data_IF_367957778121
#
_entry.id   IF_367957778121
#
_cell.length_a   1.000
_cell.length_b   1.000
_cell.length_c   1.000
_cell.angle_alpha   90.00
_cell.angle_beta   90.00
_cell.angle_gamma   90.00
#
_symmetry.space_group_name_H-M   'P 1'
#
loop_
_entity.id
_entity.type
_entity.pdbx_description
1 polymer ?
#
# COMPACT_ATOMS: atom_id res chain seq x y z
N UNK A 1 -20.60 2.78 11.58
CA UNK A 1 -20.64 3.94 10.39
C UNK A 1 -20.51 3.63 9.18
N UNK A 2 -21.19 3.85 8.25
CA UNK A 2 -21.01 3.59 6.85
C UNK A 2 -20.16 4.39 6.21
N UNK A 3 -19.21 3.90 5.55
CA UNK A 3 -17.70 4.29 4.89
C UNK A 3 -17.49 4.38 3.03
N UNK A 4 -17.40 5.37 2.48
CA UNK A 4 -17.19 5.57 1.48
C UNK A 4 -15.72 5.03 1.11
N UNK A 5 -15.87 4.74 -0.37
CA UNK A 5 -14.27 4.27 -0.64
C UNK A 5 -14.52 4.31 -2.34
N UNK A 6 -13.27 5.22 -3.24
CA UNK A 6 -13.28 5.20 -4.56
C UNK A 6 -12.32 4.52 -4.60
N UNK A 7 -11.94 4.03 -5.88
CA UNK A 7 -10.66 3.26 -6.06
C UNK A 7 -10.10 3.72 -7.28
N UNK A 8 -8.75 4.39 -7.71
CA UNK A 8 -8.42 4.45 -9.01
C UNK A 8 -7.54 3.32 -9.28
N UNK A 9 -7.70 2.64 -10.27
CA UNK A 9 -6.66 1.67 -10.89
C UNK A 9 -5.32 2.27 -11.70
N UNK A 10 -4.23 2.02 -11.90
CA UNK A 10 -3.23 2.59 -13.07
C UNK A 10 -2.80 1.00 -13.27
N UNK A 11 -2.98 0.86 -14.48
CA UNK A 11 -3.12 -0.36 -15.13
C UNK A 11 -1.32 -0.34 -15.94
N UNK A 12 -0.52 0.23 -15.24
CA UNK A 12 1.20 0.65 -15.94
C UNK A 12 1.44 0.00 -14.79
N UNK A 13 1.15 0.31 -13.48
CA UNK A 13 1.92 -0.40 -12.57
C UNK A 13 1.08 -1.36 -11.80
N UNK A 14 -0.05 -1.74 -12.47
CA UNK A 14 -1.16 -2.41 -11.60
C UNK A 14 -1.77 -2.19 -9.92
N UNK A 15 -1.61 -0.67 -9.66
CA UNK A 15 -1.59 -0.35 -8.55
C UNK A 15 -3.14 0.34 -8.16
N UNK A 16 -3.94 -0.18 -7.02
CA UNK A 16 -4.82 0.58 -6.50
C UNK A 16 -4.53 1.99 -5.58
N UNK A 17 -5.14 3.25 -6.11
CA UNK A 17 -5.20 4.41 -4.89
C UNK A 17 -6.30 4.55 -4.66
N UNK A 18 -6.65 4.73 -3.30
CA UNK A 18 -7.87 4.70 -2.42
C UNK A 18 -8.13 6.00 -1.72
N UNK A 19 -9.39 6.78 -1.96
CA UNK A 19 -9.95 8.06 -1.43
C UNK A 19 -10.86 7.01 -0.37
N UNK A 20 -10.82 7.71 0.72
CA UNK A 20 -11.80 7.04 1.84
C UNK A 20 -12.28 8.18 2.61
N UNK A 21 -13.50 8.01 3.04
CA UNK A 21 -14.16 9.22 3.75
C UNK A 21 -15.17 8.88 4.34
N UNK A 22 -15.96 9.60 5.47
CA UNK A 22 -17.11 9.16 6.31
C UNK A 22 -17.85 9.97 5.40
N UNK A 23 -19.61 9.15 5.25
CA UNK A 23 -20.49 9.75 4.16
C UNK A 23 -20.62 11.32 4.75
N UNK A 24 -20.95 12.22 4.31
CA UNK A 24 -21.53 13.62 5.13
C UNK A 24 -20.70 14.42 5.54
N UNK A 25 -19.48 13.78 5.52
CA UNK A 25 -17.98 14.41 6.54
C UNK A 25 -17.05 14.80 5.30
N UNK A 26 -16.34 16.28 5.41
CA UNK A 26 -14.90 16.70 4.41
C UNK A 26 -13.71 15.89 4.71
N UNK A 27 -13.70 15.41 5.89
CA UNK A 27 -12.27 14.64 6.43
C UNK A 27 -12.44 13.59 5.23
N UNK A 28 -11.17 13.17 4.52
CA UNK A 28 -10.92 12.15 3.80
C UNK A 28 -9.16 11.59 3.78
N UNK A 29 -9.05 10.34 3.63
CA UNK A 29 -7.75 10.18 3.51
C UNK A 29 -7.26 9.44 1.92
N UNK A 30 -5.90 9.54 1.74
CA UNK A 30 -5.73 8.88 0.40
C UNK A 30 -4.42 8.03 1.05
N UNK A 31 -4.95 6.54 0.16
CA UNK A 31 -3.81 5.51 0.25
C UNK A 31 -3.34 5.08 -0.94
N UNK A 32 -2.20 5.16 -0.98
CA UNK A 32 -1.06 4.57 -1.59
C UNK A 32 -1.37 5.50 -2.97
N UNK A 33 -0.82 6.45 -3.14
CA UNK A 33 -1.28 7.72 -4.83
C UNK A 33 -0.03 7.23 -5.65
N UNK A 34 -0.72 6.90 -6.85
CA UNK A 34 0.46 6.76 -7.44
C UNK A 34 0.94 8.32 -8.94
N UNK A 35 2.11 8.36 -8.98
CA UNK A 35 2.39 9.53 -9.55
C UNK A 35 3.07 8.47 -11.29
N UNK A 36 2.26 8.74 -12.17
CA UNK A 36 3.04 7.91 -13.62
C UNK A 36 4.49 8.93 -13.58
N UNK A 37 5.23 7.42 -14.21
CA UNK A 37 6.91 7.49 -14.40
C UNK A 37 6.69 6.51 -15.92
N UNK A 38 7.66 7.63 -16.94
CA UNK A 38 7.95 6.81 -17.87
C UNK A 38 9.76 6.64 -17.91
N UNK A 39 9.70 5.53 -17.63
CA UNK A 39 11.43 4.78 -17.48
C UNK A 39 12.00 5.17 -18.77
N UNK A 40 11.98 5.68 -20.04
CA UNK A 40 12.06 5.48 -21.15
C UNK A 40 12.63 7.34 -21.08
N UNK A 41 11.85 8.03 -21.18
CA UNK A 41 11.70 9.34 -21.80
C UNK A 41 12.23 10.20 -19.49
N UNK A 42 12.11 9.37 -18.97
CA UNK A 42 12.09 10.27 -17.38
C UNK A 42 11.08 10.82 -16.89
N UNK A 43 9.78 11.17 -17.54
CA UNK A 43 9.10 11.80 -17.56
C UNK A 43 8.01 11.40 -16.12
N UNK A 44 8.07 12.44 -15.24
CA UNK A 44 6.25 12.05 -14.84
C UNK A 44 5.07 12.60 -15.05
N UNK A 45 4.09 11.49 -14.76
CA UNK A 45 2.33 11.76 -15.28
C UNK A 45 1.72 12.52 -14.50
N UNK A 46 0.81 13.24 -13.82
CA UNK A 46 0.17 13.59 -13.02
C UNK A 46 -1.21 13.34 -12.89
N UNK A 47 -1.60 12.57 -14.45
CA UNK A 47 -2.86 12.39 -14.98
C UNK A 47 -4.25 11.09 -13.64
N UNK A 48 -3.47 10.47 -12.93
CA UNK A 48 -4.22 9.98 -12.10
C UNK A 48 -4.53 10.25 -10.58
N UNK A 49 -2.86 10.92 -10.34
CA UNK A 49 -3.16 12.22 -8.84
C UNK A 49 -4.08 13.28 -9.46
N UNK A 50 -4.73 13.83 -10.44
CA UNK A 50 -5.29 14.83 -11.05
C UNK A 50 -6.70 13.97 -10.75
N UNK A 51 -7.00 13.10 -11.15
CA UNK A 51 -8.34 11.91 -11.18
C UNK A 51 -8.38 12.21 -9.81
N UNK A 52 -7.95 12.12 -8.83
CA UNK A 52 -8.09 12.06 -7.34
C UNK A 52 -8.19 13.07 -6.77
N UNK A 53 -7.33 13.94 -7.42
CA UNK A 53 -7.71 15.82 -7.12
C UNK A 53 -9.09 16.07 -7.23
N UNK A 54 -9.63 15.99 -8.52
CA UNK A 54 -10.67 16.19 -9.02
C UNK A 54 -11.57 15.26 -8.14
N UNK A 55 -11.53 13.85 -7.56
CA UNK A 55 -12.72 13.69 -7.03
C UNK A 55 -12.97 14.10 -5.51
N UNK A 56 -11.87 14.65 -4.70
CA UNK A 56 -11.68 15.19 -3.80
C UNK A 56 -12.41 16.93 -3.79
N UNK A 57 -12.08 17.50 -5.13
CA UNK A 57 -12.56 19.05 -5.20
C UNK A 57 -14.17 18.22 -5.37
N UNK A 58 -14.62 17.88 -6.17
CA UNK A 58 -15.87 17.86 -6.63
C UNK A 58 -16.86 17.50 -5.53
N UNK A 59 -16.25 16.65 -4.59
CA UNK A 59 -17.23 16.48 -2.91
C UNK A 59 -16.51 17.28 -2.27
N UNK A 60 -16.30 18.62 -1.70
CA UNK A 60 -16.06 18.97 -1.36
C UNK A 60 -15.32 18.42 -0.11
N UNK A 61 -14.10 17.94 -0.08
CA UNK A 61 -13.87 16.42 0.41
C UNK A 61 -12.25 17.54 1.47
N UNK A 62 -11.90 17.31 2.28
CA UNK A 62 -10.54 18.11 2.69
C UNK A 62 -9.48 17.25 3.29
N UNK A 63 -8.35 17.04 2.68
CA UNK A 63 -7.57 15.56 2.41
C UNK A 63 -6.63 16.38 3.82
N UNK A 64 -6.59 14.78 4.87
CA UNK A 64 -6.38 15.03 6.37
C UNK A 64 -5.20 14.26 6.22
N UNK A 65 -4.84 12.92 5.60
CA UNK A 65 -4.02 12.18 5.25
C UNK A 65 -3.90 11.52 3.87
N UNK A 66 -2.00 11.57 3.68
CA UNK A 66 -1.63 10.75 2.57
C UNK A 66 -1.27 9.69 2.87
N UNK A 67 -1.31 8.48 3.00
CA UNK A 67 -1.31 6.89 3.82
C UNK A 67 -0.08 6.00 2.90
N UNK A 68 0.75 5.90 3.39
CA UNK A 68 1.78 5.17 2.32
C UNK A 68 1.63 3.51 3.63
N UNK A 69 1.41 2.41 2.76
CA UNK A 69 1.35 1.13 3.11
C UNK A 69 2.21 0.47 3.26
N UNK A 70 3.50 0.92 2.92
CA UNK A 70 5.21 0.91 2.62
C UNK A 70 5.87 1.60 2.07
N UNK A 71 6.88 1.55 1.91
CA UNK A 71 7.66 2.10 0.60
C UNK A 71 7.76 1.71 -1.15
N UNK A 72 7.07 1.51 -1.50
CA UNK A 72 6.72 1.09 -2.91
C UNK A 72 7.82 1.11 -3.91
N UNK A 73 8.00 -0.15 -4.42
CA UNK A 73 9.07 -0.80 -5.27
C UNK A 73 9.36 -0.44 -6.64
N UNK A 74 7.54 -0.59 -7.12
CA UNK A 74 6.67 -0.73 -8.15
C UNK A 74 6.15 0.74 -9.13
N UNK A 75 5.64 1.78 -8.33
CA UNK A 75 5.33 2.85 -8.85
C UNK A 75 6.55 4.31 -7.73
N UNK A 76 6.27 5.34 -8.43
CA UNK A 76 6.43 6.70 -7.63
C UNK A 76 5.31 6.76 -6.79
N UNK A 77 5.15 7.57 -5.47
CA UNK A 77 4.12 8.12 -4.92
C UNK A 77 3.72 9.64 -5.54
N UNK A 78 2.43 9.84 -5.21
CA UNK A 78 2.27 11.10 -6.00
C UNK A 78 1.87 12.10 -4.33
N UNK A 79 1.75 11.80 -3.21
CA UNK A 79 1.42 12.18 -1.51
C UNK A 79 2.38 13.87 -1.94
N UNK A 80 3.56 13.94 -2.35
CA UNK A 80 3.75 15.30 -2.54
C UNK A 80 3.30 16.14 -3.19
N UNK A 81 3.08 15.32 -4.07
CA UNK A 81 1.82 16.42 -4.96
C UNK A 81 0.66 16.52 -4.56
N UNK A 82 0.05 15.38 -4.18
CA UNK A 82 -1.34 15.34 -3.89
C UNK A 82 -1.27 16.59 -2.52
N UNK A 83 -0.23 16.43 -1.42
CA UNK A 83 -0.09 17.25 -0.46
C UNK A 83 0.29 18.88 -0.84
N UNK A 84 1.10 19.17 -1.81
CA UNK A 84 0.91 20.77 -2.53
C UNK A 84 -0.24 21.06 -2.90
N UNK A 85 -0.76 20.16 -4.14
CA UNK A 85 -2.17 20.40 -4.36
C UNK A 85 -3.50 21.23 -3.34
N UNK A 86 -3.26 20.23 -2.02
CA UNK A 86 -4.86 19.72 -1.35
C UNK A 86 -4.50 19.66 0.09
N UNK A 87 -3.15 20.12 0.27
CA UNK A 87 -2.68 20.06 2.07
C UNK A 87 -2.72 18.13 2.78
N UNK A 88 -3.01 18.40 3.60
CA UNK A 88 -2.97 16.68 4.51
C UNK A 88 -1.42 16.45 4.90
N UNK A 89 -1.19 15.58 5.66
CA UNK A 89 -0.29 15.03 6.62
C UNK A 89 0.04 13.50 5.73
N UNK A 90 1.63 13.29 5.53
CA UNK A 90 2.08 12.25 4.60
C UNK A 90 2.21 11.13 5.89
N UNK A 91 1.27 10.02 6.46
CA UNK A 91 2.16 9.28 7.27
C UNK A 91 2.25 7.78 6.26
N UNK A 92 3.94 7.23 7.70
CA UNK A 92 3.84 6.07 7.20
C UNK A 92 4.55 5.00 8.31
N UNK A 93 4.55 3.89 8.53
CA UNK A 93 5.00 3.26 9.59
C UNK A 93 6.42 3.69 10.03
N UNK A 94 6.55 4.06 11.29
CA UNK A 94 7.72 4.41 12.15
C UNK A 94 9.12 3.68 11.78
N UNK A 95 8.81 2.30 11.49
CA UNK A 95 9.79 1.11 10.89
C UNK A 95 10.14 1.49 9.78
N UNK A 96 10.01 2.92 8.64
CA UNK A 96 10.71 3.37 7.86
C UNK A 96 12.18 3.53 7.89
N UNK A 97 12.00 4.06 9.11
CA UNK A 97 14.01 4.45 9.13
C UNK A 97 14.64 3.17 9.22
N UNK A 98 14.21 1.75 9.64
CA UNK A 98 15.16 0.65 9.25
C UNK A 98 15.13 0.20 7.38
N UNK A 99 14.01 0.33 7.19
CA UNK A 99 14.53 0.25 5.19
C UNK A 99 15.33 1.38 5.10
N UNK A 100 14.95 2.55 5.05
CA UNK A 100 16.13 3.44 4.76
C UNK A 100 17.53 3.30 4.88
N UNK A 101 18.05 2.86 6.25
CA UNK A 101 19.48 2.63 6.92
C UNK A 101 19.29 1.52 6.16
N UNK A 102 18.74 0.75 5.45
CA UNK A 102 19.01 -0.66 4.92
C UNK A 102 19.57 -0.25 3.50
N UNK A 103 18.86 0.54 2.97
CA UNK A 103 19.05 1.12 1.51
C UNK A 103 19.96 2.22 1.12
N UNK A 104 20.41 3.00 2.28
CA UNK A 104 20.91 4.19 1.66
C UNK A 104 22.22 4.09 1.02
N UNK A 105 22.91 3.20 1.26
CA UNK A 105 24.62 3.14 0.10
C UNK A 105 23.45 2.68 -0.49
N UNK A 106 22.39 2.20 -1.68
CA UNK A 106 22.30 1.87 -2.92
C UNK A 106 21.54 2.75 -3.44
N UNK A 107 20.55 3.40 -2.86
CA UNK A 107 19.63 4.64 -3.71
C UNK A 107 20.15 6.07 -3.38
N UNK A 108 20.83 6.65 -2.06
CA UNK A 108 21.15 7.48 -1.89
C UNK A 108 21.24 8.27 -0.84
N UNK A 109 21.88 9.43 -0.04
CA UNK A 109 21.35 10.05 1.09
C UNK A 109 20.11 10.60 0.78
N UNK A 110 18.61 10.66 1.59
CA UNK A 110 17.70 10.19 2.00
C UNK A 110 17.67 11.87 2.76
N UNK A 111 16.14 12.68 2.14
CA UNK A 111 16.10 14.06 2.70
C UNK A 111 16.10 14.10 4.13
N UNK A 112 16.04 14.44 5.53
CA UNK A 112 15.97 14.34 6.99
C UNK A 112 14.51 13.68 6.91
N UNK A 113 13.39 14.14 6.80
CA UNK A 113 12.02 13.96 6.75
C UNK A 113 11.08 14.16 6.04
N UNK A 114 11.10 13.01 5.17
CA UNK A 114 10.25 13.08 4.01
C UNK A 114 8.52 12.99 4.55
N UNK A 115 8.08 12.50 5.65
CA UNK A 115 7.11 12.05 6.12
C UNK A 115 6.63 13.02 7.37
N UNK A 116 5.28 13.91 7.20
CA UNK A 116 5.08 14.11 8.37
C UNK A 116 4.20 13.35 9.71
N UNK A 117 3.94 11.98 9.93
CA UNK A 117 3.89 11.52 10.69
C UNK A 117 4.37 10.12 10.60
N UNK A 118 4.71 9.48 11.52
CA UNK A 118 5.64 7.65 11.48
C UNK A 118 4.57 6.81 12.56
N UNK A 119 4.15 6.39 12.26
CA UNK A 119 3.03 5.53 13.03
C UNK A 119 3.67 4.22 13.76
N UNK A 120 3.03 4.54 14.78
CA UNK A 120 3.91 3.26 16.00
C UNK A 120 2.88 2.15 15.55
N UNK A 121 3.62 1.16 16.34
CA UNK A 121 3.23 -0.21 15.99
C UNK A 121 1.44 -0.50 16.06
N UNK A 122 0.72 -0.41 15.79
CA UNK A 122 -0.90 -0.42 16.30
C UNK A 122 -1.44 0.81 16.74
N UNK A 123 -1.12 2.19 15.96
CA UNK A 123 -1.17 3.31 16.58
C UNK A 123 -2.88 3.34 16.19
N UNK A 124 -3.57 3.83 16.95
CA UNK A 124 -5.04 4.39 16.81
C UNK A 124 -4.63 6.34 16.48
N UNK A 125 -5.53 6.26 14.88
CA UNK A 125 -6.05 7.30 14.83
C UNK A 125 -7.14 7.75 14.15
N UNK A 126 -7.25 9.10 13.30
CA UNK A 126 -8.48 9.50 12.69
C UNK A 126 -8.64 9.87 11.36
N UNK A 127 -9.35 9.25 10.55
CA UNK A 127 -9.62 10.26 9.21
C UNK A 127 -11.34 10.72 9.71
N UNK A 128 -11.78 11.93 9.72
CA UNK A 128 -12.51 12.62 10.47
C UNK A 128 -13.72 11.97 11.76
N UNK A 129 -14.55 11.30 11.98
CA UNK A 129 -14.93 10.76 12.62
C UNK A 129 -14.74 9.00 12.47
N UNK A 130 -13.81 8.37 11.70
CA UNK A 130 -13.42 7.39 11.41
C UNK A 130 -12.40 6.97 12.32
N UNK A 131 -12.67 5.73 13.23
CA UNK A 131 -11.71 5.31 13.99
C UNK A 131 -10.94 4.03 13.17
N UNK A 132 -9.00 4.60 12.88
CA UNK A 132 -8.27 3.35 11.80
C UNK A 132 -6.99 3.56 12.96
N UNK A 133 -7.19 2.13 12.55
CA UNK A 133 -5.90 1.37 13.12
C UNK A 133 -4.79 1.66 12.49
N UNK A 134 -3.10 1.83 12.61
CA UNK A 134 -1.89 1.51 11.68
C UNK A 134 -1.91 -0.19 12.13
N UNK A 135 -2.08 -0.63 11.57
CA UNK A 135 -1.29 -2.19 12.11
C UNK A 135 -0.30 -2.73 11.02
N UNK A 136 0.71 -3.02 12.39
CA UNK A 136 1.99 -3.49 11.81
C UNK A 136 2.04 -5.03 11.08
N UNK A 137 2.06 -5.24 9.83
CA UNK A 137 1.94 -6.26 9.04
C UNK A 137 2.82 -6.85 7.85
N UNK A 138 4.34 -6.68 9.06
CA UNK A 138 5.76 -6.72 7.96
C UNK A 138 6.24 -8.20 7.18
N UNK A 139 6.81 -8.06 6.42
CA UNK A 139 7.19 -9.18 5.64
C UNK A 139 7.37 -9.23 4.37
N UNK A 140 6.40 -8.82 3.36
CA UNK A 140 7.38 -7.72 2.23
C UNK A 140 8.13 -6.78 2.22
N UNK A 141 7.98 -6.08 3.10
CA UNK A 141 9.09 -4.89 3.59
C UNK A 141 8.86 -5.29 5.41
N UNK A 142 10.60 -4.91 5.97
CA UNK A 142 10.23 -4.25 7.60
C UNK A 142 9.41 -3.76 7.65
N UNK A 143 8.57 -2.64 7.13
CA UNK A 143 7.84 -1.43 7.33
C UNK A 143 6.67 -1.52 7.26
N UNK A 144 5.99 -2.35 6.40
CA UNK A 144 4.63 -2.61 6.07
C UNK A 144 3.47 -2.42 7.22
N UNK A 145 2.52 -1.92 6.79
CA UNK A 145 1.12 -1.03 7.53
C UNK A 145 0.29 -1.40 6.87
N UNK A 146 -1.15 -2.21 7.96
CA UNK A 146 -1.95 -1.72 7.00
C UNK A 146 -2.90 -0.93 7.86
N UNK A 147 -4.11 -0.09 7.21
CA UNK A 147 -5.03 0.81 7.94
C UNK A 147 -6.25 0.11 8.19
N UNK A 148 -6.77 -0.64 9.29
CA UNK A 148 -7.50 -0.76 9.70
C UNK A 148 -8.84 0.13 10.14
N UNK A 149 -9.78 0.47 9.19
CA UNK A 149 -10.41 1.38 9.45
C UNK A 149 -12.32 0.86 9.92
N UNK A 150 -12.63 1.35 11.46
CA UNK A 150 -13.88 1.46 11.76
C UNK A 150 -14.20 0.06 12.22
N UNK A 151 -12.96 -1.35 11.99
CA UNK A 151 -13.11 -2.73 12.29
C UNK A 151 -13.92 -3.13 10.87
N UNK A 152 -14.09 -2.66 9.74
CA UNK A 152 -15.04 -2.93 8.68
C UNK A 152 -14.08 -3.32 7.56
N UNK A 153 -13.39 -2.28 7.32
CA UNK A 153 -12.01 -2.42 6.13
C UNK A 153 -10.79 -2.55 6.55
N UNK A 154 -10.25 -2.81 5.66
CA UNK A 154 -8.51 -2.82 5.80
C UNK A 154 -7.87 -2.86 4.78
N UNK A 155 -7.29 -1.43 4.52
CA UNK A 155 -6.13 -1.52 3.25
C UNK A 155 -5.05 -2.30 3.64
N UNK A 156 -4.67 -3.60 2.91
CA UNK A 156 -3.63 -4.57 3.39
C UNK A 156 -2.26 -4.24 2.57
N UNK A 157 -1.79 -3.13 1.58
CA UNK A 157 -0.59 -3.04 1.00
C UNK A 157 -0.58 -4.41 0.65
N UNK A 158 0.85 -4.47 -0.05
CA UNK A 158 0.99 -6.21 -0.68
C UNK A 158 1.76 -6.66 0.62
N UNK A 159 0.36 -7.26 1.27
CA UNK A 159 0.56 -8.64 2.24
C UNK A 159 -0.68 -9.75 1.51
N UNK A 160 -1.03 -9.32 1.36
CA UNK A 160 -2.17 -10.34 0.33
C UNK A 160 -2.18 -9.72 -0.88
N UNK A 161 -2.83 -10.17 -1.99
CA UNK A 161 -3.48 -9.91 -3.59
C UNK A 161 -5.04 -10.75 -3.83
N UNK A 162 -5.53 -10.70 -4.29
CA UNK A 162 -6.73 -11.02 -4.44
C UNK A 162 -6.51 -13.07 -4.53
N UNK A 163 -7.38 -13.34 -3.88
CA UNK A 163 -7.38 -14.72 -3.81
C UNK A 163 -6.60 -15.53 -4.61
N UNK A 164 -6.90 -15.40 -5.66
CA UNK A 164 -6.80 -16.04 -7.37
C UNK A 164 -4.98 -15.60 -7.42
N UNK A 165 -4.29 -14.65 -7.26
CA UNK A 165 -3.14 -13.82 -7.11
C UNK A 165 -2.27 -14.31 -5.87
N UNK A 166 -3.03 -14.61 -4.74
CA UNK A 166 -1.90 -14.91 -3.65
C UNK A 166 -1.47 -14.14 -2.67
N UNK A 167 -0.13 -14.02 -2.81
CA UNK A 167 0.46 -13.00 -1.79
C UNK A 167 1.38 -12.44 -2.35
N UNK A 168 2.01 -11.45 -1.61
CA UNK A 168 3.32 -10.54 -2.33
C UNK A 168 4.78 -11.38 -2.17
N UNK A 169 5.78 -10.85 -3.03
CA UNK A 169 6.92 -11.45 -2.72
C UNK A 169 7.79 -11.05 -1.13
N UNK A 170 8.73 -11.49 -0.65
CA UNK A 170 9.69 -11.35 0.17
C UNK A 170 11.19 -11.84 -0.22
N UNK A 171 11.35 -11.62 -0.84
CA UNK A 171 12.86 -11.32 -1.56
C UNK A 171 13.47 -9.88 -1.47
N UNK A 172 12.82 -8.96 -1.25
CA UNK A 172 13.11 -7.62 -1.03
C UNK A 172 14.01 -7.35 0.00
N UNK A 173 15.07 -6.38 0.74
CA UNK A 173 15.72 -6.09 1.50
C UNK A 173 15.51 -6.08 3.17
N UNK A 174 15.25 -6.91 3.87
CA UNK A 174 14.62 -6.90 5.22
C UNK A 174 12.89 -7.96 5.01
N UNK A 175 13.35 -8.40 3.90
CA UNK A 175 11.70 -9.02 3.45
C UNK A 175 11.88 -10.61 4.52
N UNK A 176 10.84 -11.51 4.68
CA UNK A 176 10.99 -12.54 5.39
C UNK A 176 9.28 -13.22 5.23
N UNK A 177 9.62 -14.28 4.30
CA UNK A 177 8.21 -14.92 4.15
C UNK A 177 7.15 -15.70 5.49
N UNK A 178 8.17 -16.09 6.51
CA UNK A 178 8.03 -16.70 7.85
C UNK A 178 7.38 -15.49 8.20
N UNK A 179 7.52 -14.36 8.47
CA UNK A 179 7.28 -12.90 8.75
C UNK A 179 6.02 -12.04 8.04
N UNK A 180 5.68 -12.50 6.60
CA UNK A 180 4.77 -12.62 5.55
C UNK A 180 3.34 -13.05 6.26
N UNK A 181 3.95 -14.30 6.50
CA UNK A 181 2.80 -15.81 7.06
C UNK A 181 1.88 -15.35 7.99
N UNK A 182 2.75 -14.46 9.37
CA UNK A 182 2.50 -14.25 10.10
C UNK A 182 1.66 -13.33 10.24
N UNK A 183 1.87 -12.30 9.86
CA UNK A 183 1.16 -10.92 9.66
C UNK A 183 -0.18 -11.39 8.51
N UNK A 184 -0.42 -11.81 7.47
CA UNK A 184 -1.54 -12.69 7.02
C UNK A 184 -2.02 -13.49 7.99
N UNK A 185 -1.35 -14.26 8.34
CA UNK A 185 -2.83 -14.76 9.95
C UNK A 185 -2.88 -13.89 10.92
N UNK A 186 -2.28 -13.00 11.19
CA UNK A 186 -2.97 -11.58 11.62
C UNK A 186 -4.60 -10.78 11.25
N UNK A 187 -4.18 -10.50 9.66
CA UNK A 187 -4.79 -10.21 9.15
C UNK A 187 -6.36 -10.87 8.80
N UNK A 188 -6.16 -12.02 8.95
CA UNK A 188 -6.97 -13.64 8.62
C UNK A 188 -7.52 -13.95 9.64
N UNK A 189 -7.13 -13.02 11.25
CA UNK A 189 -7.89 -13.36 12.04
C UNK A 189 -9.00 -11.74 12.80
N UNK A 190 -9.36 -11.06 11.09
CA UNK A 190 -9.95 -10.47 11.59
C UNK A 190 -11.88 -10.65 11.54
N UNK A 191 -12.32 -10.22 11.81
CA UNK A 191 -14.06 -10.58 11.49
C UNK A 191 -13.85 -11.04 10.10
N UNK A 192 -15.02 -12.00 9.58
CA UNK A 192 -14.98 -12.62 8.51
C UNK A 192 -15.63 -11.64 7.24
N UNK A 193 -16.34 -10.46 7.66
CA UNK A 193 -16.85 -9.91 6.82
C UNK A 193 -15.96 -8.13 6.46
N UNK A 194 -15.13 -8.38 7.00
CA UNK A 194 -14.15 -7.41 6.94
C UNK A 194 -13.59 -7.16 5.48
N UNK A 195 -14.05 -5.99 4.60
CA UNK A 195 -13.74 -5.90 3.54
C UNK A 195 -11.73 -5.95 3.62
N UNK A 196 -11.09 -6.08 2.84
CA UNK A 196 -9.92 -6.25 2.00
C UNK A 196 -9.32 -5.37 1.09
N UNK A 197 -9.16 -4.01 1.05
CA UNK A 197 -8.67 -2.91 0.01
C UNK A 197 -7.17 -3.71 -0.53
N UNK A 198 -7.24 -3.86 -2.13
CA UNK A 198 -5.51 -4.15 -2.61
C UNK A 198 -5.30 -2.72 -3.35
N UNK A 199 -3.67 -3.22 -2.88
CA UNK A 199 -2.55 -2.59 -2.99
C UNK A 199 -2.31 -2.38 -4.68
N UNK A 200 -2.00 -4.18 -4.49
CA UNK A 200 -2.53 -4.53 -6.51
C UNK A 200 -3.16 -5.30 -6.41
N UNK A 201 -3.50 -4.94 -8.01
CA UNK A 201 -3.92 -6.80 -8.99
C UNK A 201 -3.01 -6.66 -10.04
N UNK A 202 -2.72 -8.79 -10.79
CA UNK A 202 -2.10 -8.83 -11.84
C UNK A 202 -2.94 -9.54 -12.17
N UNK A 203 -4.41 -9.15 -12.92
CA UNK A 203 -4.89 -10.06 -13.66
C UNK A 203 -4.68 -11.22 -14.25
N UNK A 204 -5.19 -12.43 -14.32
CA UNK A 204 -5.15 -13.36 -15.69
C UNK A 204 -6.08 -12.50 -17.00
N UNK A 205 -5.62 -13.09 -17.90
CA UNK A 205 -6.20 -12.20 -19.44
C UNK A 205 -7.60 -12.17 -19.36
N UNK A 206 -8.27 -13.39 -18.16
CA UNK A 206 -9.96 -13.02 -18.30
C UNK A 206 -10.46 -12.65 -17.60
N UNK A 207 -9.86 -11.76 -16.48
CA UNK A 207 -10.48 -10.64 -15.89
C UNK A 207 -10.81 -9.52 -15.42
N UNK A 208 -11.53 -8.54 -15.02
CA UNK A 208 -11.53 -7.36 -14.78
C UNK A 208 -10.11 -7.33 -13.86
N UNK A 209 -9.42 -5.99 -12.84
CA UNK A 209 -9.08 -5.98 -12.12
C UNK A 209 -9.70 -6.01 -11.08
N UNK A 210 -9.12 -6.81 -9.46
CA UNK A 210 -10.34 -6.99 -8.39
C UNK A 210 -9.72 -5.76 -7.50
N UNK A 211 -10.56 -5.16 -6.71
CA UNK A 211 -9.64 -3.88 -6.16
C UNK A 211 -10.20 -4.90 -4.46
N UNK A 212 -11.23 -5.48 -4.23
CA UNK A 212 -11.51 -5.75 -2.93
C UNK A 212 -11.72 -7.49 -2.82
N UNK A 213 -11.80 -7.84 -1.19
CA UNK A 213 -12.27 -9.00 -1.42
C UNK A 213 -12.25 -9.64 0.42
N UNK A 214 -12.92 -10.06 0.99
CA UNK A 214 -13.50 -10.42 2.20
C UNK A 214 -12.37 -11.16 3.11
N UNK A 215 -12.15 -10.88 4.00
CA UNK A 215 -11.54 -12.05 4.85
C UNK A 215 -12.00 -13.31 5.04
N UNK A 216 -13.17 -13.69 4.65
CA UNK A 216 -13.79 -14.96 4.50
C UNK A 216 -13.42 -15.53 3.14
N UNK A 217 -13.53 -14.74 1.79
CA UNK A 217 -12.66 -15.25 0.61
C UNK A 217 -11.52 -15.70 0.34
N UNK A 218 -10.40 -14.96 1.40
CA UNK A 218 -9.20 -14.91 0.96
C UNK A 218 -8.74 -16.32 2.67
N UNK A 219 -9.47 -16.34 3.38
CA UNK A 219 -9.54 -18.17 4.22
C UNK A 219 -10.05 -19.19 3.38
N UNK A 220 -11.24 -18.92 2.78
CA UNK A 220 -11.48 -20.10 1.78
C UNK A 220 -10.70 -20.52 0.86
N UNK A 221 -10.57 -19.11 -0.65
CA UNK A 221 -9.59 -19.33 -1.63
C UNK A 221 -8.24 -18.68 -2.17
N UNK A 222 -7.77 -18.36 -1.08
CA UNK A 222 -6.23 -17.69 -1.38
C UNK A 222 -5.88 -19.15 -1.88
N UNK A 223 -4.69 -18.59 -2.52
CA UNK A 223 -3.99 -19.65 -3.82
C UNK A 223 -2.87 -20.04 -2.64
N UNK A 224 -2.29 -19.31 -1.77
CA UNK A 224 -1.21 -19.74 -1.12
C UNK A 224 -1.25 -19.40 0.28
N UNK A 225 -2.41 -18.73 0.72
CA UNK A 225 -2.76 -18.76 2.32
C UNK A 225 -3.94 -19.10 2.93
N UNK A 226 -4.70 -19.77 1.94
CA UNK A 226 -6.20 -20.09 2.60
C UNK A 226 -5.83 -20.91 3.85
N UNK A 227 -7.11 -21.04 4.66
CA UNK A 227 -7.17 -21.96 6.05
C UNK A 227 -7.03 -23.14 4.96
N UNK A 228 -6.03 -24.11 6.30
CA UNK A 228 -5.35 -25.42 5.91
C UNK A 228 -3.74 -25.00 5.54
N UNK A 229 -3.10 -24.28 5.33
CA UNK A 229 -1.69 -24.16 4.59
C UNK A 229 -1.07 -23.55 5.65
N UNK A 230 -0.32 -24.86 6.21
CA UNK A 230 0.62 -24.17 7.40
C UNK A 230 2.05 -23.04 6.98
N UNK A 231 2.49 -22.68 8.05
CA UNK A 231 3.83 -21.93 7.89
C UNK A 231 4.65 -22.34 7.21
N UNK A 232 5.34 -23.90 7.44
CA UNK A 232 6.15 -24.42 6.61
C UNK A 232 5.53 -24.38 5.18
N UNK A 233 5.20 -24.91 4.72
CA UNK A 233 4.51 -24.77 3.34
C UNK A 233 4.20 -23.42 2.62
N UNK A 234 3.83 -22.31 3.08
CA UNK A 234 3.46 -20.97 2.77
C UNK A 234 5.56 -20.89 2.67
N UNK A 235 6.29 -20.69 3.70
CA UNK A 235 7.88 -20.38 3.58
C UNK A 235 8.64 -21.23 2.35
N UNK A 236 8.12 -22.38 2.56
CA UNK A 236 8.47 -22.87 1.27
C UNK A 236 8.03 -22.53 -0.48
N UNK A 237 7.04 -22.33 0.07
CA UNK A 237 6.15 -21.96 -1.50
C UNK A 237 6.87 -20.11 -1.96
N UNK A 238 6.61 -19.73 -1.03
CA UNK A 238 7.18 -18.30 -0.92
C UNK A 238 8.74 -18.53 -1.34
N UNK A 239 9.48 -18.63 -0.77
CA UNK A 239 11.35 -18.98 -1.41
C UNK A 239 11.25 -19.69 -2.62
N UNK A 240 10.52 -20.31 -2.77
CA UNK A 240 11.02 -21.33 -4.30
C UNK A 240 10.24 -20.09 -5.24
N UNK A 241 9.15 -19.65 -4.84
CA UNK A 241 8.60 -18.17 -6.16
C UNK A 241 9.38 -17.26 -6.01
N UNK A 242 10.17 -16.49 -5.14
CA UNK A 242 10.85 -15.69 -5.49
C UNK A 242 11.78 -15.67 -5.80
N UNK A 243 12.09 -16.87 -6.08
CA UNK A 243 13.57 -16.89 -6.92
C UNK A 243 13.43 -17.03 -8.34
N UNK A 244 12.23 -17.01 -9.01
CA UNK A 244 11.93 -16.97 -10.28
C UNK A 244 11.32 -15.52 -10.38
N UNK A 245 11.28 -14.71 -9.38
CA UNK A 245 11.10 -13.57 -9.88
C UNK A 245 11.72 -12.49 -10.30
N UNK A 246 11.41 -11.78 -11.51
CA UNK A 246 12.29 -10.56 -12.15
C UNK A 246 12.18 -9.49 -11.30
N UNK A 247 13.00 -8.80 -10.89
CA UNK A 247 12.87 -7.26 -10.54
C UNK A 247 12.08 -6.50 -10.82
N UNK A 248 11.29 -5.56 -9.96
CA UNK A 248 10.03 -4.44 -10.54
C UNK A 248 10.88 -3.88 -11.39
N UNK A 249 9.83 -3.48 -12.07
CA UNK A 249 10.11 -2.81 -13.74
C UNK A 249 10.89 -0.82 -13.30
N UNK A 250 10.26 -0.57 -12.44
CA UNK A 250 10.71 0.73 -11.72
C UNK A 250 11.60 0.77 -10.45
N UNK A 251 11.97 -0.20 -9.86
CA UNK A 251 12.35 -0.63 -8.39
C UNK A 251 13.77 0.50 -8.53
N UNK A 252 14.63 1.16 -9.58
CA UNK A 252 15.25 2.08 -9.06
C UNK A 252 14.97 3.62 -9.15
N UNK A 253 13.90 4.20 -9.68
CA UNK A 253 13.46 4.97 -9.94
C UNK A 253 12.21 5.27 -8.75
N UNK A 254 11.80 4.28 -8.55
CA UNK A 254 10.37 4.36 -7.02
C UNK A 254 11.14 4.39 -5.53
N UNK A 255 12.47 3.35 -5.54
CA UNK A 255 12.74 3.93 -4.76
C UNK A 255 13.85 5.02 -4.07
N UNK A 256 14.65 5.43 -5.27
CA UNK A 256 14.97 7.18 -4.94
C UNK A 256 14.11 8.34 -4.96
N UNK A 257 12.77 7.95 -5.31
CA UNK A 257 11.78 8.68 -5.47
C UNK A 257 11.17 8.50 -3.64
N UNK A 258 10.69 7.62 -3.55
CA UNK A 258 10.40 7.24 -2.12
C UNK A 258 10.70 6.94 -1.08
N UNK A 259 11.78 6.62 -0.80
CA UNK A 259 12.65 7.01 0.33
C UNK A 259 13.46 8.14 0.50
N UNK A 260 14.02 8.95 -0.62
CA UNK A 260 14.07 10.65 -0.52
C UNK A 260 13.45 11.60 -0.96
N UNK A 261 12.18 11.60 -0.73
CA UNK A 261 11.28 12.50 -1.92
C UNK A 261 11.84 12.64 -3.06
N UNK A 262 10.34 13.42 -4.16
CA UNK A 262 11.48 13.18 -5.34
C UNK A 262 12.33 14.65 -5.03
N UNK A 263 13.56 14.87 -6.06
CA UNK A 263 14.20 15.71 -6.33
C UNK A 263 13.59 15.79 -8.01
N UNK A 264 12.68 16.89 -8.13
CA UNK A 264 12.58 17.72 -8.78
C UNK A 264 13.74 18.21 -9.42
N UNK A 265 14.93 17.99 -10.15
CA UNK A 265 15.84 18.66 -10.36
C UNK A 265 14.75 19.71 -11.30
N UNK A 266 14.75 21.13 -11.24
CA UNK A 266 14.24 22.12 -12.05
C UNK A 266 15.51 22.54 -13.17
#
# INVERSE_FOLDING_TARGET
MTLDIRSFFDPVTSTFTHVVHAPGQAQCAVVDAVLGYDPVTRLTDTHMADEVKAYIQARGLQLQWLLETHVHADHLSAASYLRAELGGRIGISGRVMEVRCTLVDRYGPFQQRPYDHLFATDEMFYIGPLRTQALAVPGHTPADIAYLVNNEVVFVGDTLFPPDVGTARCDFPGGSAKTLYRSIQRLLSLPAHVQMMMCHDYPPRDRAPIVECTVAEQRSTNIHARSGISEAEFIEMRTQRDRTLPAPRLLGPSMRANLGGLQTDR
#
